data_IF_590576754090
#
_entry.id   IF_590576754090
#
_cell.length_a   1.000
_cell.length_b   1.000
_cell.length_c   1.000
_cell.angle_alpha   90.00
_cell.angle_beta   90.00
_cell.angle_gamma   90.00
#
_symmetry.space_group_name_H-M   'P 1'
#
loop_
_entity.id
_entity.type
_entity.pdbx_description
1 polymer ?
#
# COMPACT_ATOMS: atom_id res chain seq x y z
N UNK A 1 35.24 9.38 -10.67
CA UNK A 1 34.03 8.81 -9.71
C UNK A 1 33.85 7.79 -9.24
N UNK A 2 34.44 7.06 -8.85
CA UNK A 2 34.76 5.78 -8.59
C UNK A 2 33.33 5.34 -7.39
N UNK A 3 32.01 4.44 -8.19
CA UNK A 3 30.96 4.53 -7.73
C UNK A 3 31.27 3.09 -6.21
N UNK A 4 31.21 3.31 -5.16
CA UNK A 4 31.34 2.52 -4.28
C UNK A 4 30.23 1.61 -4.05
N UNK A 5 30.18 0.53 -5.08
CA UNK A 5 29.49 -0.67 -4.71
C UNK A 5 29.72 -1.01 -3.74
N UNK A 6 29.08 -0.48 -2.57
CA UNK A 6 28.51 -1.30 -1.37
C UNK A 6 27.91 -2.51 -1.48
N UNK A 7 28.91 -3.96 -1.11
CA UNK A 7 28.34 -4.59 -0.67
C UNK A 7 26.91 -5.16 0.36
N UNK A 8 26.29 -4.30 0.16
CA UNK A 8 25.17 -4.56 1.08
C UNK A 8 25.08 -6.15 1.06
N UNK A 9 24.49 -7.08 1.90
CA UNK A 9 24.34 -8.47 2.62
C UNK A 9 23.48 -8.28 1.22
N UNK A 10 23.49 -9.48 0.43
CA UNK A 10 22.65 -9.71 -0.83
C UNK A 10 21.02 -10.03 -0.25
N UNK A 11 19.88 -10.05 -0.28
CA UNK A 11 18.76 -10.44 0.81
C UNK A 11 18.39 -11.61 -0.83
N UNK A 12 18.12 -12.76 -0.02
CA UNK A 12 17.60 -13.55 -0.97
C UNK A 12 16.69 -13.12 -1.72
N UNK A 13 16.17 -13.35 -3.38
CA UNK A 13 15.25 -12.59 -3.83
C UNK A 13 14.39 -14.06 -4.14
N UNK A 14 13.22 -14.17 -3.59
CA UNK A 14 12.45 -15.20 -3.71
C UNK A 14 11.40 -14.89 -4.54
N UNK A 15 10.75 -16.41 -5.35
CA UNK A 15 10.08 -16.45 -6.52
C UNK A 15 8.63 -17.10 -6.14
N UNK A 16 7.47 -16.02 -5.76
CA UNK A 16 6.07 -16.80 -5.80
C UNK A 16 5.53 -16.51 -6.52
N UNK A 17 4.37 -17.86 -6.66
CA UNK A 17 3.41 -17.79 -7.80
C UNK A 17 2.10 -16.93 -7.69
N UNK A 18 1.52 -16.82 -8.68
CA UNK A 18 0.31 -15.76 -8.27
C UNK A 18 -0.52 -16.09 -7.02
N UNK A 19 -0.76 -17.36 -7.23
CA UNK A 19 -2.14 -17.79 -5.86
C UNK A 19 -1.41 -17.69 -4.46
N UNK A 20 0.21 -18.31 -4.69
CA UNK A 20 1.15 -17.98 -2.90
C UNK A 20 1.05 -16.58 -2.92
N UNK A 21 1.16 -15.54 -3.27
CA UNK A 21 1.41 -14.22 -3.42
C UNK A 21 0.21 -13.31 -3.18
N UNK A 22 -1.23 -14.40 -3.45
CA UNK A 22 -2.22 -13.93 -3.31
C UNK A 22 -2.91 -14.03 -2.17
N UNK A 23 -2.06 -15.87 -1.46
CA UNK A 23 -2.72 -15.92 0.35
C UNK A 23 -2.14 -15.07 1.30
N UNK A 24 -0.54 -14.81 0.64
CA UNK A 24 0.07 -14.07 1.68
C UNK A 24 -0.59 -12.48 1.88
N UNK A 25 -0.51 -12.10 0.50
CA UNK A 25 -1.33 -10.62 0.59
C UNK A 25 -2.43 -10.37 1.32
N UNK A 26 -3.52 -11.80 1.26
CA UNK A 26 -5.01 -11.60 1.85
C UNK A 26 -4.73 -11.74 3.15
N UNK A 27 -3.66 -12.52 3.96
CA UNK A 27 -3.71 -12.88 5.15
C UNK A 27 -2.81 -11.76 6.13
N UNK A 28 -2.11 -11.02 5.33
CA UNK A 28 -1.22 -10.11 6.43
C UNK A 28 -1.05 -8.40 5.84
N UNK A 29 -0.77 -7.25 6.16
CA UNK A 29 -0.52 -6.28 5.67
C UNK A 29 0.86 -6.77 4.77
N UNK A 30 1.00 -6.43 3.48
CA UNK A 30 1.83 -6.69 2.77
C UNK A 30 2.38 -5.67 1.77
N UNK A 31 3.75 -5.61 0.96
CA UNK A 31 3.97 -3.85 0.23
C UNK A 31 3.61 -4.92 -0.87
N UNK A 32 2.51 -4.81 -1.37
CA UNK A 32 2.41 -5.17 -2.85
C UNK A 32 2.98 -3.81 -4.26
N UNK A 33 3.94 -4.13 -4.55
CA UNK A 33 4.21 -3.17 -5.90
C UNK A 33 4.33 -3.53 -7.31
N UNK A 34 3.51 -3.07 -7.88
CA UNK A 34 3.46 -3.14 -9.87
C UNK A 34 4.76 -2.01 -9.90
N UNK A 35 5.47 -2.12 -10.74
CA UNK A 35 6.38 -1.60 -11.41
C UNK A 35 6.17 -1.38 -12.62
N UNK A 36 5.13 -1.54 -13.85
CA UNK A 36 4.55 -1.10 -14.38
C UNK A 36 4.47 0.63 -15.25
N UNK A 37 4.65 1.14 -16.01
CA UNK A 37 3.32 2.42 -16.11
C UNK A 37 2.57 2.53 -15.81
N UNK A 38 1.74 3.87 -15.02
CA UNK A 38 0.80 4.17 -14.94
C UNK A 38 -0.81 3.61 -15.78
N UNK A 39 -0.17 3.89 -17.16
CA UNK A 39 -1.45 3.85 -18.08
C UNK A 39 -1.07 2.07 -17.98
N UNK A 40 -0.36 1.30 -17.92
CA UNK A 40 -0.74 -0.21 -17.92
C UNK A 40 -1.14 -0.56 -16.97
N UNK A 41 -0.82 -0.27 -15.34
CA UNK A 41 -1.11 -0.34 -14.44
C UNK A 41 -3.05 0.02 -14.32
N UNK A 42 -3.16 1.06 -15.07
CA UNK A 42 -5.06 1.39 -15.03
C UNK A 42 -5.86 0.32 -16.08
N UNK A 43 -5.27 -0.24 -16.71
CA UNK A 43 -5.78 -0.84 -17.58
C UNK A 43 -6.46 -2.57 -16.78
N UNK A 44 -5.68 -2.30 -15.55
CA UNK A 44 -6.06 -3.56 -15.08
C UNK A 44 -4.54 -4.56 -14.50
N UNK A 45 -4.64 -4.27 -12.76
CA UNK A 45 -3.66 -4.60 -12.04
C UNK A 45 -3.75 -5.42 -10.66
N UNK A 46 -3.10 -6.17 -10.63
CA UNK A 46 -3.47 -6.97 -9.16
C UNK A 46 -4.20 -7.00 -7.96
N UNK A 47 -4.99 -6.80 -7.25
CA UNK A 47 -5.74 -6.10 -6.43
C UNK A 47 -4.98 -5.74 -5.32
N UNK A 48 -5.37 -4.45 -4.55
CA UNK A 48 -3.94 -4.07 -3.52
C UNK A 48 -2.74 -3.88 -4.04
N UNK A 49 -2.05 -4.06 -4.76
CA UNK A 49 -1.00 -3.27 -5.65
C UNK A 49 -0.96 -1.93 -5.65
N UNK A 50 -0.12 -1.23 -5.62
CA UNK A 50 0.66 -0.19 -5.54
C UNK A 50 1.57 0.07 -6.82
N UNK A 51 0.84 1.09 -7.63
CA UNK A 51 1.97 1.46 -8.61
C UNK A 51 3.03 1.90 -8.06
N UNK A 52 4.30 1.58 -8.19
CA UNK A 52 5.60 1.98 -8.37
C UNK A 52 6.08 2.12 -9.32
N UNK A 53 6.04 2.94 -10.63
CA UNK A 53 7.29 2.72 -11.89
C UNK A 53 8.61 2.67 -11.59
N UNK A 54 9.27 1.49 -12.44
CA UNK A 54 10.43 1.26 -11.90
C UNK A 54 11.34 2.95 -12.39
N UNK A 55 11.51 3.63 -13.54
CA UNK A 55 11.64 4.57 -13.60
C UNK A 55 11.63 5.44 -12.31
N UNK A 56 11.21 5.63 -11.27
CA UNK A 56 10.60 6.39 -10.07
C UNK A 56 10.77 5.50 -8.47
N UNK A 57 11.45 4.09 -8.87
CA UNK A 57 11.64 3.56 -7.70
C UNK A 57 12.61 3.78 -6.98
N UNK A 58 13.65 4.11 -7.45
CA UNK A 58 14.61 4.95 -6.56
C UNK A 58 14.29 6.01 -5.82
N UNK A 59 13.14 6.95 -5.74
CA UNK A 59 13.00 7.95 -5.12
C UNK A 59 11.87 7.95 -3.93
N UNK A 60 11.16 6.65 -4.60
CA UNK A 60 10.48 6.34 -3.79
C UNK A 60 10.53 4.98 -2.07
N UNK A 61 12.10 4.58 -2.69
CA UNK A 61 12.74 3.91 -1.27
C UNK A 61 11.92 4.39 -0.08
N UNK A 62 11.98 5.57 0.38
CA UNK A 62 11.45 6.20 1.91
C UNK A 62 9.91 5.89 1.71
N UNK A 63 9.44 5.51 1.18
CA UNK A 63 7.82 5.06 1.08
C UNK A 63 7.73 3.65 1.30
N UNK A 64 8.75 2.98 1.23
CA UNK A 64 8.97 1.48 1.29
C UNK A 64 9.25 0.81 2.91
N UNK A 65 8.94 -0.40 3.55
CA UNK A 65 9.37 -0.38 5.19
C UNK A 65 10.41 -1.32 4.50
N UNK A 66 11.74 -0.98 4.96
CA UNK A 66 12.72 -2.28 4.18
C UNK A 66 12.49 -3.92 5.02
N UNK A 67 12.03 -3.79 6.47
CA UNK A 67 11.75 -4.86 7.63
C UNK A 67 10.77 -5.93 7.00
N UNK A 68 9.82 -5.12 6.47
CA UNK A 68 8.77 -5.81 6.11
C UNK A 68 8.20 -6.57 4.92
N UNK A 69 7.95 -7.77 4.48
CA UNK A 69 7.61 -8.13 2.58
C UNK A 69 7.30 -7.50 1.98
N UNK A 70 7.89 -7.38 0.67
CA UNK A 70 7.99 -6.81 -0.45
C UNK A 70 7.74 -7.58 -1.57
N UNK A 71 6.09 -7.83 -2.09
CA UNK A 71 5.44 -8.42 -3.25
C UNK A 71 5.92 -7.45 -4.61
N UNK A 72 6.67 -7.81 -5.43
CA UNK A 72 6.89 -6.71 -6.46
C UNK A 72 6.45 -7.96 -7.94
N UNK A 73 5.35 -7.58 -8.70
CA UNK A 73 4.94 -7.49 -9.80
C UNK A 73 5.50 -6.66 -11.36
N UNK A 74 5.40 -7.39 -11.90
CA UNK A 74 5.33 -6.61 -13.55
C UNK A 74 4.51 -7.53 -14.74
N UNK A 75 4.85 -6.79 -16.03
CA UNK A 75 4.02 -7.72 -16.41
C UNK A 75 4.27 -9.47 -16.85
N UNK A 76 5.53 -9.84 -16.80
CA UNK A 76 5.85 -11.14 -17.45
C UNK A 76 6.48 -11.57 -16.30
N UNK A 77 7.96 -11.07 -15.63
CA UNK A 77 8.80 -11.05 -14.74
C UNK A 77 9.87 -9.86 -14.82
N UNK A 78 10.25 -9.83 -15.75
CA UNK A 78 11.72 -9.05 -16.63
C UNK A 78 11.49 -8.03 -15.55
N UNK A 79 10.98 -7.05 -15.78
CA UNK A 79 11.07 -5.50 -15.32
C UNK A 79 11.26 -5.29 -13.42
N UNK A 80 10.19 -6.39 -12.94
CA UNK A 80 10.23 -7.00 -11.31
C UNK A 80 11.55 -7.44 -10.88
N UNK A 81 11.62 -8.48 -11.43
CA UNK A 81 13.34 -9.22 -11.22
C UNK A 81 14.23 -7.64 -11.34
N UNK A 82 14.27 -6.96 -12.19
CA UNK A 82 15.33 -5.82 -11.63
C UNK A 82 14.46 -4.71 -10.79
N UNK A 83 13.56 -4.84 -10.34
CA UNK A 83 13.40 -3.72 -9.53
C UNK A 83 13.86 -4.19 -7.99
N UNK A 84 13.62 -6.09 -7.84
CA UNK A 84 14.20 -6.55 -6.61
C UNK A 84 15.30 -6.35 -6.72
N UNK A 85 16.39 -6.42 -7.89
CA UNK A 85 17.86 -6.14 -7.66
C UNK A 85 18.32 -4.65 -7.31
N UNK A 86 17.38 -3.82 -7.44
CA UNK A 86 17.61 -2.86 -7.43
C UNK A 86 17.48 -2.55 -5.89
N UNK A 87 16.18 -3.12 -5.05
CA UNK A 87 15.59 -3.05 -3.76
C UNK A 87 16.88 -3.93 -2.87
N UNK A 88 17.45 -4.58 -3.35
CA UNK A 88 18.18 -5.06 -2.58
C UNK A 88 18.94 -5.05 -2.47
N UNK A 89 19.57 -4.40 -3.50
CA UNK A 89 21.02 -2.91 -3.48
C UNK A 89 20.88 -2.13 -2.04
N UNK A 90 19.84 -1.63 -1.55
CA UNK A 90 18.85 -0.63 -1.51
C UNK A 90 18.86 -1.11 0.09
N UNK A 91 19.37 -2.48 0.43
CA UNK A 91 19.52 -3.20 1.77
C UNK A 91 17.40 -4.08 1.91
N UNK A 92 17.16 -3.92 1.02
CA UNK A 92 15.78 -4.62 1.83
C UNK A 92 15.82 -6.53 1.63
N UNK A 93 15.60 -6.54 2.54
CA UNK A 93 15.90 -8.07 2.97
C UNK A 93 14.70 -9.12 2.51
N UNK A 94 13.61 -8.77 2.54
CA UNK A 94 12.23 -9.40 2.26
C UNK A 94 11.92 -9.43 0.97
N UNK A 95 12.27 -9.74 -0.19
CA UNK A 95 12.19 -9.59 -1.80
C UNK A 95 11.26 -10.57 -2.25
N UNK A 96 10.12 -10.81 -2.78
CA UNK A 96 9.21 -11.50 -3.14
C UNK A 96 8.72 -11.12 -5.10
N UNK A 97 9.37 -11.95 -5.66
CA UNK A 97 9.24 -11.51 -7.25
C UNK A 97 8.10 -12.29 -7.32
N UNK A 98 6.89 -11.99 -8.37
CA UNK A 98 5.36 -12.47 -8.86
C UNK A 98 5.96 -13.47 -10.19
N UNK A 99 6.06 -14.64 -10.31
CA UNK A 99 6.13 -14.75 -11.75
C UNK A 99 5.79 -15.32 -11.76
N UNK A 100 5.40 -15.31 -13.87
CA UNK A 100 4.88 -14.55 -14.34
C UNK A 100 3.98 -13.33 -14.43
N UNK A 101 4.12 -12.70 -13.57
CA UNK A 101 3.87 -10.84 -13.28
C UNK A 101 2.32 -10.96 -13.71
N UNK A 102 1.88 -10.34 -14.52
CA UNK A 102 0.14 -9.73 -14.15
C UNK A 102 -0.16 -10.52 -15.56
N UNK A 103 0.34 -11.14 -16.42
CA UNK A 103 -0.15 -12.22 -16.70
C UNK A 103 -1.03 -13.46 -16.54
N UNK A 104 0.03 -14.01 -15.40
CA UNK A 104 -0.10 -15.03 -14.83
C UNK A 104 -1.07 -14.97 -13.85
N UNK A 105 -1.03 -13.59 -13.08
CA UNK A 105 -1.93 -13.07 -12.09
C UNK A 105 -3.82 -13.28 -12.82
N UNK A 106 -3.67 -12.69 -14.13
CA UNK A 106 -4.99 -12.60 -14.62
C UNK A 106 -5.26 -13.95 -15.60
N UNK A 107 -4.56 -15.05 -15.37
CA UNK A 107 -4.52 -16.13 -15.93
C UNK A 107 -4.82 -17.37 -15.04
N UNK A 108 -4.61 -17.00 -13.84
CA UNK A 108 -4.91 -17.76 -12.57
C UNK A 108 -6.25 -17.35 -12.02
N UNK A 109 -7.01 -16.55 -12.69
CA UNK A 109 -8.31 -15.88 -12.25
C UNK A 109 -8.26 -15.23 -10.45
N UNK A 110 -6.95 -14.42 -10.93
CA UNK A 110 -7.07 -13.72 -9.53
C UNK A 110 -7.81 -12.38 -9.53
N UNK A 111 -7.92 -11.64 -8.11
CA UNK A 111 -8.68 -10.50 -7.86
C UNK A 111 -7.70 -9.38 -8.69
N UNK A 112 -8.02 -8.42 -9.63
CA UNK A 112 -7.93 -7.24 -10.18
C UNK A 112 -8.52 -6.14 -10.15
N UNK A 113 -7.98 -5.28 -10.07
CA UNK A 113 -8.64 -3.86 -10.24
C UNK A 113 -8.23 -3.20 -11.56
N UNK A 114 -9.43 -2.28 -11.36
CA UNK A 114 -8.95 -1.09 -12.46
C UNK A 114 -8.86 0.29 -12.12
N UNK A 115 -8.34 1.21 -12.77
CA UNK A 115 -8.61 2.82 -12.40
C UNK A 115 -6.74 3.56 -11.90
N UNK A 116 -6.39 4.53 -11.86
CA UNK A 116 -5.72 5.23 -11.27
C UNK A 116 -4.29 4.72 -10.10
N UNK A 117 -3.78 5.17 -9.89
CA UNK A 117 -2.65 4.66 -9.00
C UNK A 117 -3.75 4.94 -7.51
N UNK A 118 -4.41 4.03 -6.78
CA UNK A 118 -4.37 4.68 -5.63
C UNK A 118 -3.65 4.98 -4.95
N UNK A 119 -3.54 6.67 -4.58
CA UNK A 119 -2.70 7.23 -3.28
C UNK A 119 -3.43 6.76 -2.40
N UNK A 120 -3.14 5.75 -1.45
CA UNK A 120 -3.89 5.22 -0.07
C UNK A 120 -4.09 6.72 0.77
N UNK A 121 -4.79 7.30 0.61
CA UNK A 121 -5.54 8.13 1.43
C UNK A 121 -6.27 7.84 2.31
N UNK A 122 -5.14 8.07 3.47
CA UNK A 122 -5.59 7.16 4.88
C UNK A 122 -6.94 6.76 5.00
N UNK A 123 -7.60 6.08 5.51
CA UNK A 123 -9.14 6.02 5.76
C UNK A 123 -9.69 6.90 7.00
N UNK A 124 -8.61 7.53 7.07
CA UNK A 124 -8.71 8.84 8.54
C UNK A 124 -10.37 10.41 7.70
N UNK A 125 -10.61 10.19 6.81
CA UNK A 125 -11.59 11.17 5.99
C UNK A 125 -12.50 10.90 5.75
N UNK A 126 -13.08 9.15 5.67
CA UNK A 126 -13.89 9.07 6.13
C UNK A 126 -15.72 9.19 6.96
N UNK A 127 -14.83 9.07 8.36
CA UNK A 127 -14.97 8.85 9.64
C UNK A 127 -15.53 9.95 10.67
N UNK A 128 -15.48 11.36 9.85
CA UNK A 128 -15.73 12.74 10.01
C UNK A 128 -16.90 13.40 9.88
N UNK A 129 -17.50 12.34 9.15
CA UNK A 129 -18.71 13.07 8.44
C UNK A 129 -20.10 12.51 9.59
N UNK A 130 -20.14 11.45 10.41
CA UNK A 130 -21.06 10.86 10.95
C UNK A 130 -21.06 11.05 12.62
N UNK A 131 -20.17 12.23 13.44
CA UNK A 131 -20.82 12.08 14.49
C UNK A 131 -21.21 13.20 14.87
N UNK A 132 -21.70 14.36 13.86
CA UNK A 132 -22.27 15.62 14.28
C UNK A 132 -23.93 16.03 14.37
N UNK A 133 -24.43 15.00 14.63
CA UNK A 133 -25.95 14.83 14.62
C UNK A 133 -26.60 14.04 16.13
N UNK A 134 -26.04 13.90 16.64
CA UNK A 134 -26.39 12.70 18.12
C UNK A 134 -25.70 13.93 19.15
N UNK A 135 -25.30 14.72 19.16
CA UNK A 135 -24.94 15.94 20.42
C UNK A 135 -26.02 16.87 20.57
N UNK A 136 -27.11 16.65 20.24
CA UNK A 136 -28.11 17.85 19.86
C UNK A 136 -29.53 18.06 20.29
N UNK A 137 -29.47 16.82 20.86
CA UNK A 137 -30.66 16.18 21.69
C UNK A 137 -30.72 15.62 23.10
N UNK A 138 -29.90 16.45 23.84
CA UNK A 138 -29.80 16.44 25.36
C UNK A 138 -29.47 17.45 26.54
N UNK A 139 -30.17 18.54 25.80
CA UNK A 139 -30.04 19.70 26.79
C UNK A 139 -31.12 20.99 27.34
N UNK A 140 -31.88 20.86 26.93
CA UNK A 140 -33.77 21.48 27.39
C UNK A 140 -34.22 20.69 27.98
N UNK A 141 -34.50 20.54 29.58
CA UNK A 141 -34.74 20.75 30.67
C UNK A 141 -34.13 21.03 31.95
N UNK A 142 -34.60 22.08 32.72
CA UNK A 142 -34.52 22.87 33.88
C UNK A 142 -33.26 23.35 33.72
N UNK A 143 -33.48 24.79 33.41
CA UNK A 143 -33.30 26.18 34.42
C UNK A 143 -34.11 27.19 34.29
N UNK A 144 -35.21 27.43 34.62
CA UNK A 144 -36.02 29.16 34.66
C UNK A 144 -36.89 29.09 36.16
N UNK A 145 -36.67 30.05 36.74
CA UNK A 145 -36.08 31.50 36.48
C UNK A 145 -36.41 31.87 37.95
N UNK A 146 -35.46 33.19 38.17
CA UNK A 146 -35.83 34.13 38.97
C UNK A 146 -35.91 33.65 40.98
N UNK A 147 -35.57 34.74 41.23
CA UNK A 147 -35.20 35.83 41.75
C UNK A 147 -34.90 35.72 43.48
N UNK A 148 -33.82 36.72 44.22
CA UNK A 148 -34.00 37.47 45.05
C UNK A 148 -33.76 36.38 46.60
N UNK A 149 -32.87 37.06 47.01
CA UNK A 149 -32.28 38.26 48.23
C UNK A 149 -33.30 37.95 49.11
N UNK A 150 -33.05 37.75 50.24
CA UNK A 150 -32.43 38.38 51.17
C UNK A 150 -32.13 37.30 52.58
N UNK A 151 -31.05 37.33 53.25
CA UNK A 151 -30.72 36.95 54.77
C UNK A 151 -31.79 37.85 55.78
N UNK A 152 -32.63 37.54 56.40
CA UNK A 152 -33.21 38.16 57.95
C UNK A 152 -34.94 37.65 58.30
#
# INVERSE_FOLDING_TARGET
MRLQVFPNAAAEIKEGSPREVQQAVSKAYSQFIDVRTPDEYATGHAARAENIPLDTLTASFDKLEKNEPVYIICETGNRSSQAASILNDAGFKNLVNVTGGTVAWKSAGLPVETGSPHTRLPILVSWIRERRQLCCRRLLMSVSLRQHIRLC
#
